data_IF_005515839221
#
_entry.id   IF_005515839221
#
_cell.length_a   1.000
_cell.length_b   1.000
_cell.length_c   1.000
_cell.angle_alpha   90.00
_cell.angle_beta   90.00
_cell.angle_gamma   90.00
#
_symmetry.space_group_name_H-M   'P 1'
#
loop_
_entity.id
_entity.type
_entity.pdbx_description
1 polymer ?
#
# COMPACT_ATOMS: atom_id res chain seq x y z
N UNK A 1 -20.78 -27.77 9.00
CA UNK A 1 -19.88 -26.48 9.18
C UNK A 1 -20.62 -25.42 9.86
N UNK A 2 -21.73 -24.98 9.81
CA UNK A 2 -22.41 -24.21 10.36
C UNK A 2 -23.20 -25.16 12.06
N UNK A 3 -23.00 -26.48 11.80
CA UNK A 3 -23.35 -26.46 13.08
C UNK A 3 -22.41 -26.53 14.40
N UNK A 4 -21.20 -26.45 13.49
CA UNK A 4 -20.12 -25.88 14.91
C UNK A 4 -20.11 -24.68 15.42
N UNK A 5 -20.59 -23.61 14.67
CA UNK A 5 -21.56 -22.35 15.19
C UNK A 5 -22.47 -22.39 15.75
N UNK A 6 -23.32 -22.94 15.84
CA UNK A 6 -24.35 -23.16 16.40
C UNK A 6 -23.87 -23.61 17.75
N UNK A 7 -23.51 -24.47 17.62
CA UNK A 7 -22.51 -25.47 19.16
C UNK A 7 -21.68 -23.92 20.19
N UNK A 8 -21.39 -23.44 19.48
CA UNK A 8 -20.71 -22.22 19.93
C UNK A 8 -21.70 -20.97 20.45
N UNK A 9 -22.30 -20.85 20.47
CA UNK A 9 -23.68 -20.00 20.50
C UNK A 9 -23.76 -18.94 19.92
N UNK A 10 -23.78 -19.00 18.78
CA UNK A 10 -24.22 -17.66 17.40
C UNK A 10 -25.92 -18.48 17.30
N UNK A 11 -26.09 -17.02 17.31
CA UNK A 11 -27.87 -16.81 17.01
C UNK A 11 -27.90 -17.40 15.27
N UNK A 12 -29.08 -18.03 15.34
CA UNK A 12 -29.48 -18.88 13.99
C UNK A 12 -29.72 -17.74 12.63
N UNK A 13 -30.19 -16.85 13.30
CA UNK A 13 -30.20 -15.16 12.19
C UNK A 13 -28.68 -15.09 11.84
N UNK A 14 -27.34 -15.05 12.50
CA UNK A 14 -26.05 -14.78 11.74
C UNK A 14 -25.54 -15.97 10.97
N UNK A 15 -25.89 -17.16 11.24
CA UNK A 15 -25.18 -18.19 10.93
C UNK A 15 -25.86 -18.25 9.31
N UNK A 16 -27.00 -18.22 8.88
CA UNK A 16 -27.82 -17.64 7.56
C UNK A 16 -27.45 -16.31 6.83
N UNK A 17 -27.61 -15.73 7.69
CA UNK A 17 -27.12 -14.26 7.31
C UNK A 17 -25.69 -14.68 6.55
N UNK A 18 -24.40 -15.61 7.16
CA UNK A 18 -23.34 -15.56 6.79
C UNK A 18 -23.08 -16.13 5.74
N UNK A 19 -24.14 -17.66 5.43
CA UNK A 19 -24.44 -18.74 4.48
C UNK A 19 -25.04 -17.84 3.36
N UNK A 20 -25.84 -17.27 3.36
CA UNK A 20 -25.94 -16.20 2.25
C UNK A 20 -25.45 -15.43 1.74
N UNK A 21 -24.56 -14.43 2.12
CA UNK A 21 -23.27 -14.35 1.89
C UNK A 21 -22.11 -14.71 1.05
N UNK A 22 -22.10 -15.73 1.76
CA UNK A 22 -21.10 -16.22 0.97
C UNK A 22 -21.35 -17.34 -0.21
N UNK A 23 -22.79 -17.79 -0.66
CA UNK A 23 -23.14 -18.09 -1.67
C UNK A 23 -23.77 -17.10 -2.74
N UNK A 24 -24.09 -15.64 -2.23
CA UNK A 24 -23.78 -14.59 -3.00
C UNK A 24 -22.78 -14.47 -3.82
N UNK A 25 -21.44 -14.54 -2.54
CA UNK A 25 -19.87 -14.05 -3.69
C UNK A 25 -19.56 -15.42 -4.10
N UNK A 26 -20.38 -16.30 -4.18
CA UNK A 26 -19.65 -17.47 -5.34
C UNK A 26 -20.57 -17.61 -6.68
N UNK A 27 -22.16 -17.12 -6.26
CA UNK A 27 -22.80 -16.86 -7.77
C UNK A 27 -21.95 -15.32 -8.37
N UNK A 28 -21.31 -14.78 -7.87
CA UNK A 28 -20.41 -13.60 -8.14
C UNK A 28 -19.23 -14.03 -9.25
N UNK A 29 -18.65 -15.49 -8.55
CA UNK A 29 -17.71 -15.62 -9.16
C UNK A 29 -17.77 -16.27 -10.61
N UNK A 30 -18.97 -17.27 -10.16
CA UNK A 30 -19.75 -17.92 -11.37
C UNK A 30 -19.95 -17.12 -12.79
N UNK A 31 -20.36 -16.25 -12.31
CA UNK A 31 -20.84 -15.31 -13.16
C UNK A 31 -20.01 -14.18 -14.09
N UNK A 32 -18.67 -14.48 -13.44
CA UNK A 32 -17.61 -13.09 -13.99
C UNK A 32 -16.86 -14.40 -15.24
N UNK A 33 -17.14 -14.00 -16.41
CA UNK A 33 -16.92 -14.64 -17.81
C UNK A 33 -14.79 -14.13 -17.57
N UNK A 34 -14.57 -15.66 -18.22
CA UNK A 34 -13.31 -15.32 -18.50
C UNK A 34 -12.63 -14.42 -19.29
N UNK A 35 -12.05 -13.36 -18.71
CA UNK A 35 -11.58 -12.19 -18.90
C UNK A 35 -10.30 -12.64 -19.23
N UNK A 36 -9.60 -12.06 -20.25
CA UNK A 36 -8.44 -12.55 -20.77
C UNK A 36 -7.05 -11.98 -19.64
N UNK A 37 -6.64 -11.95 -19.64
CA UNK A 37 -5.17 -10.83 -18.63
C UNK A 37 -4.54 -10.85 -19.60
N UNK A 38 -3.92 -9.76 -19.81
CA UNK A 38 -2.50 -8.63 -20.33
C UNK A 38 -2.05 -8.57 -18.78
N UNK A 39 -0.66 -9.44 -19.33
CA UNK A 39 0.15 -9.44 -17.54
C UNK A 39 1.28 -8.48 -18.15
N UNK A 40 1.48 -7.43 -17.23
CA UNK A 40 3.22 -6.79 -16.93
C UNK A 40 3.79 -6.46 -16.03
N UNK A 41 5.12 -5.61 -16.09
CA UNK A 41 5.44 -5.13 -14.81
C UNK A 41 4.76 -3.78 -14.38
N UNK A 42 4.98 -3.52 -13.20
CA UNK A 42 4.24 -2.46 -12.93
C UNK A 42 5.37 -1.27 -12.96
N UNK A 43 5.23 -0.17 -13.55
CA UNK A 43 6.00 0.64 -13.67
C UNK A 43 5.20 1.94 -14.01
N UNK A 44 5.43 3.40 -13.77
CA UNK A 44 5.41 4.69 -14.34
C UNK A 44 4.47 4.70 -15.19
N UNK A 45 5.09 3.43 -16.40
CA UNK A 45 4.66 3.83 -17.69
C UNK A 45 3.32 3.08 -17.38
N UNK A 46 2.52 2.32 -16.92
CA UNK A 46 1.47 1.51 -16.61
C UNK A 46 0.51 2.39 -17.42
N UNK A 47 0.25 4.01 -17.19
CA UNK A 47 -0.75 4.46 -17.44
C UNK A 47 -0.73 4.31 -19.36
N UNK A 48 0.46 4.91 -19.75
CA UNK A 48 0.49 5.30 -21.01
C UNK A 48 0.27 3.66 -21.57
N UNK A 49 1.02 2.92 -21.05
CA UNK A 49 0.87 1.23 -21.47
C UNK A 49 -0.90 0.86 -21.83
N UNK A 50 -1.43 1.23 -20.72
CA UNK A 50 -2.49 0.58 -20.64
C UNK A 50 -3.42 2.21 -21.54
N UNK A 51 -3.35 2.37 -21.90
CA UNK A 51 -3.83 3.82 -22.89
C UNK A 51 -3.50 3.34 -23.98
N UNK A 52 -2.78 3.07 -24.93
CA UNK A 52 -2.30 2.52 -26.21
C UNK A 52 -2.38 1.02 -26.67
N UNK A 53 -2.60 0.25 -25.61
CA UNK A 53 -2.86 -0.99 -25.51
C UNK A 53 -4.63 -0.95 -25.79
N UNK A 54 -5.45 -0.32 -25.33
CA UNK A 54 -6.87 -0.25 -25.04
C UNK A 54 -7.40 0.80 -26.18
N UNK A 55 -6.86 1.21 -26.47
CA UNK A 55 -6.55 2.44 -27.96
C UNK A 55 -7.01 1.67 -29.25
N UNK A 56 -5.78 1.30 -29.68
CA UNK A 56 -5.34 -0.01 -30.38
C UNK A 56 -5.36 -1.53 -30.57
N UNK A 57 -6.65 -1.93 -29.78
CA UNK A 57 -6.55 -3.46 -29.56
C UNK A 57 -6.95 -3.53 -30.71
N UNK A 58 -7.90 -2.88 -31.35
CA UNK A 58 -9.18 -3.39 -32.42
C UNK A 58 -8.06 -3.61 -33.18
N UNK A 59 -6.92 -3.42 -33.71
CA UNK A 59 -5.77 -3.68 -34.60
C UNK A 59 -5.44 -5.66 -34.50
N UNK A 60 -5.36 -5.88 -33.05
CA UNK A 60 -5.38 -7.61 -32.79
C UNK A 60 -6.66 -7.92 -33.21
N UNK A 61 -7.65 -7.27 -33.10
CA UNK A 61 -9.15 -7.94 -33.31
C UNK A 61 -9.30 -8.30 -35.27
N UNK A 62 -8.55 -7.21 -35.88
CA UNK A 62 -8.46 -7.42 -37.37
C UNK A 62 -7.68 -8.96 -37.53
N UNK A 63 -6.55 -9.16 -37.38
CA UNK A 63 -5.94 -10.07 -37.21
C UNK A 63 -6.45 -11.84 -37.27
N UNK A 64 -6.69 -12.50 -38.11
CA UNK A 64 -6.88 -13.79 -38.52
C UNK A 64 -6.95 -14.74 -37.63
N UNK A 65 -5.45 -15.00 -37.03
CA UNK A 65 -5.22 -15.81 -35.85
C UNK A 65 -5.67 -15.12 -34.44
N UNK A 66 -5.69 -14.23 -34.19
CA UNK A 66 -5.64 -13.33 -32.92
C UNK A 66 -7.05 -13.00 -33.20
N UNK A 67 -7.87 -12.51 -34.21
CA UNK A 67 -9.10 -11.91 -34.04
C UNK A 67 -10.17 -12.73 -33.23
N UNK A 68 -10.36 -14.05 -33.36
CA UNK A 68 -11.31 -15.20 -32.41
C UNK A 68 -10.95 -15.34 -30.79
N UNK A 69 -9.32 -15.10 -30.77
CA UNK A 69 -8.96 -14.73 -29.40
C UNK A 69 -8.94 -13.46 -28.19
N UNK A 70 -9.17 -12.51 -29.16
CA UNK A 70 -9.01 -10.99 -28.68
C UNK A 70 -10.29 -10.02 -28.76
N UNK A 71 -11.33 -10.22 -28.62
CA UNK A 71 -12.78 -9.98 -28.74
C UNK A 71 -12.99 -8.67 -27.55
N UNK A 72 -12.68 -8.81 -26.38
CA UNK A 72 -12.66 -7.90 -25.55
C UNK A 72 -11.33 -7.86 -24.84
N UNK A 73 -11.27 -6.05 -24.23
CA UNK A 73 -10.19 -5.29 -24.20
C UNK A 73 -9.50 -6.17 -23.12
N UNK A 74 -8.78 -6.71 -22.35
CA UNK A 74 -8.17 -7.50 -21.37
C UNK A 74 -8.03 -6.83 -20.11
N UNK A 75 -7.83 -7.45 -18.99
CA UNK A 75 -7.64 -7.03 -17.73
C UNK A 75 -5.95 -6.86 -17.48
N UNK A 76 -5.48 -5.65 -17.39
CA UNK A 76 -4.32 -5.99 -16.89
C UNK A 76 -3.94 -5.99 -15.46
N UNK A 77 -3.46 -6.74 -15.45
CA UNK A 77 -2.56 -7.36 -13.99
C UNK A 77 -1.40 -7.39 -14.03
N UNK A 78 -0.58 -6.86 -13.13
CA UNK A 78 1.06 -6.49 -12.62
C UNK A 78 1.62 -7.21 -12.42
N UNK A 79 2.63 -8.10 -12.65
CA UNK A 79 3.45 -8.63 -12.04
C UNK A 79 3.84 -8.31 -10.82
N UNK A 80 3.83 -8.81 -10.08
CA UNK A 80 4.64 -8.41 -8.54
C UNK A 80 6.00 -8.46 -8.64
N UNK A 81 6.57 -7.71 -8.67
CA UNK A 81 8.13 -7.33 -8.49
C UNK A 81 8.70 -8.74 -7.49
N UNK A 82 9.68 -9.33 -7.76
CA UNK A 82 10.19 -10.52 -6.35
C UNK A 82 10.90 -9.33 -5.61
N UNK A 83 9.84 -9.14 -4.92
CA UNK A 83 10.60 -8.35 -3.57
C UNK A 83 12.00 -8.79 -2.89
N UNK A 84 13.14 -8.28 -2.88
CA UNK A 84 14.34 -9.12 -2.39
C UNK A 84 14.00 -8.94 -0.74
N UNK A 85 12.74 -8.04 -0.15
CA UNK A 85 12.18 -8.78 0.88
C UNK A 85 10.89 -8.79 1.29
N UNK A 86 10.28 -9.99 2.03
CA UNK A 86 9.20 -9.81 2.79
C UNK A 86 8.72 -8.69 3.41
N UNK A 87 9.74 -7.35 3.08
CA UNK A 87 9.42 -5.76 4.08
C UNK A 87 8.18 -5.61 3.26
N UNK A 88 7.16 -5.51 4.02
CA UNK A 88 5.94 -4.24 3.57
C UNK A 88 7.38 -3.38 3.67
N UNK A 89 7.83 -2.57 2.63
CA UNK A 89 7.83 -1.13 2.65
C UNK A 89 6.44 -0.30 2.49
N UNK A 90 6.27 -0.24 3.60
CA UNK A 90 4.90 0.89 4.11
C UNK A 90 5.37 2.26 2.65
N UNK A 91 4.29 2.43 2.27
CA UNK A 91 4.18 3.71 1.26
C UNK A 91 4.36 4.51 3.03
N UNK A 92 5.84 5.74 2.92
CA UNK A 92 4.96 6.87 3.49
C UNK A 92 4.31 7.11 3.49
N UNK A 93 2.72 7.27 3.70
CA UNK A 93 1.96 7.56 2.81
C UNK A 93 1.87 9.25 3.31
N UNK A 94 2.36 10.15 2.67
CA UNK A 94 2.26 11.86 2.92
C UNK A 94 1.21 12.28 2.52
N UNK A 95 0.24 11.34 2.51
CA UNK A 95 -1.17 11.75 1.57
C UNK A 95 -2.50 11.25 2.47
N UNK A 96 -2.76 10.65 3.45
CA UNK A 96 -3.58 9.89 4.06
C UNK A 96 -3.89 9.90 5.64
N UNK A 97 -2.71 10.72 6.68
CA UNK A 97 -3.25 10.88 8.28
C UNK A 97 -2.49 11.79 8.88
N UNK A 98 -2.63 12.95 7.91
CA UNK A 98 -3.14 14.82 7.84
C UNK A 98 -4.30 15.23 7.91
N UNK A 99 -4.99 14.21 7.63
CA UNK A 99 -6.60 14.96 7.65
C UNK A 99 -7.02 15.13 9.45
N UNK A 100 -6.15 14.82 10.32
CA UNK A 100 -6.80 15.41 11.63
C UNK A 100 -5.68 16.54 11.82
N UNK A 101 -6.20 18.07 11.99
CA UNK A 101 -6.22 19.10 12.33
C UNK A 101 -4.92 19.07 13.40
N UNK A 102 -3.21 18.70 13.72
CA UNK A 102 -2.43 19.62 14.08
C UNK A 102 -1.08 19.84 13.42
N UNK A 103 -0.88 21.48 13.72
CA UNK A 103 -0.38 22.20 13.03
C UNK A 103 -0.48 23.00 11.99
N UNK A 104 -1.01 24.05 11.63
CA UNK A 104 -0.60 25.26 11.06
C UNK A 104 0.53 25.10 10.44
N UNK A 105 0.10 25.83 8.96
CA UNK A 105 1.67 25.17 8.32
C UNK A 105 1.57 23.78 7.44
N UNK A 106 1.29 23.49 6.57
CA UNK A 106 1.90 23.19 5.30
C UNK A 106 3.01 23.03 4.93
N UNK A 107 4.19 22.45 5.75
CA UNK A 107 5.84 22.84 5.45
C UNK A 107 5.65 23.13 3.65
N UNK A 108 6.06 24.33 3.67
CA UNK A 108 6.91 24.22 1.99
C UNK A 108 7.99 23.39 1.97
N UNK A 109 7.54 22.62 1.39
CA UNK A 109 8.34 21.44 1.18
C UNK A 109 10.29 22.17 0.49
N UNK A 110 10.39 23.09 0.73
CA UNK A 110 11.75 23.53 0.06
C UNK A 110 12.15 24.41 1.84
N UNK A 111 11.91 24.02 3.07
CA UNK A 111 12.64 24.31 4.32
C UNK A 111 12.50 23.28 5.05
N UNK A 112 12.09 22.02 4.66
CA UNK A 112 13.12 20.90 5.63
C UNK A 112 14.21 20.73 5.97
N UNK A 113 15.10 20.16 6.84
CA UNK A 113 16.55 20.01 6.96
C UNK A 113 17.17 19.12 6.27
N UNK A 114 16.31 18.13 5.26
CA UNK A 114 16.72 17.46 4.88
C UNK A 114 16.84 17.93 3.24
N UNK A 115 16.06 18.89 3.02
CA UNK A 115 16.10 19.69 1.75
C UNK A 115 17.06 20.62 1.76
N UNK A 116 16.96 21.17 3.12
CA UNK A 116 18.30 22.44 3.24
C UNK A 116 19.46 22.05 3.08
N UNK A 117 19.49 20.62 3.56
CA UNK A 117 20.79 20.00 3.81
C UNK A 117 21.62 19.83 2.37
N UNK A 118 20.48 18.85 1.71
CA UNK A 118 20.74 18.59 0.18
C UNK A 118 21.07 19.47 -0.49
N UNK A 119 21.04 20.78 -0.20
CA UNK A 119 20.66 22.08 -1.52
C UNK A 119 21.91 23.10 -1.15
N UNK A 120 22.36 22.81 0.32
CA UNK A 120 23.77 23.29 1.25
C UNK A 120 25.18 22.35 0.77
N UNK A 121 25.12 20.90 0.67
CA UNK A 121 26.20 20.36 -0.08
C UNK A 121 26.23 20.10 -1.22
N UNK A 122 24.94 20.22 -1.99
CA UNK A 122 24.72 20.15 -3.38
C UNK A 122 24.69 18.15 -3.63
N UNK A 123 24.15 17.56 -2.30
CA UNK A 123 23.87 15.76 -2.77
C UNK A 123 22.34 15.87 -3.67
N UNK A 124 22.51 14.59 -3.93
CA UNK A 124 21.37 13.71 -5.18
C UNK A 124 20.59 12.39 -4.58
N UNK A 125 19.99 12.28 -5.08
CA UNK A 125 19.36 11.03 -4.62
C UNK A 125 20.16 10.60 -4.83
N UNK A 126 21.48 9.82 -5.93
CA UNK A 126 22.63 9.14 -5.82
C UNK A 126 23.70 9.44 -4.61
N UNK A 127 23.22 10.04 -3.80
CA UNK A 127 24.20 10.04 -2.87
C UNK A 127 23.84 9.36 -1.51
N UNK A 128 22.19 9.44 -1.59
CA UNK A 128 21.26 8.61 -0.38
C UNK A 128 21.78 6.87 -0.56
N UNK A 129 21.89 6.48 0.70
CA UNK A 129 22.25 5.12 0.84
C UNK A 129 20.86 4.90 1.92
N UNK A 130 20.91 3.57 1.84
CA UNK A 130 19.25 2.88 2.40
C UNK A 130 19.70 1.60 3.37
N UNK A 131 19.79 1.72 4.78
CA UNK A 131 19.83 0.57 5.49
C UNK A 131 18.71 0.05 6.58
N UNK A 132 18.46 -1.14 6.42
CA UNK A 132 17.18 -1.29 7.47
C UNK A 132 17.42 -1.46 8.65
N UNK A 133 16.96 -0.38 10.04
CA UNK A 133 17.34 -0.49 11.21
C UNK A 133 17.00 -1.11 11.59
N UNK A 134 15.35 -1.85 11.82
CA UNK A 134 14.65 -2.65 12.88
C UNK A 134 13.79 -3.73 11.59
N UNK A 135 13.17 -4.76 12.34
CA UNK A 135 12.53 -5.59 11.75
C UNK A 135 11.17 -5.85 12.71
N UNK A 136 9.89 -5.00 12.85
CA UNK A 136 8.88 -5.17 13.91
C UNK A 136 8.23 -6.63 12.90
N UNK A 137 8.04 -7.64 13.97
CA UNK A 137 7.17 -8.51 13.44
C UNK A 137 5.50 -8.31 14.12
N UNK A 138 3.92 -8.20 13.92
CA UNK A 138 3.19 -7.92 14.25
C UNK A 138 2.64 -8.67 15.12
N UNK A 139 3.10 -8.66 16.86
CA UNK A 139 2.35 -9.60 17.69
C UNK A 139 0.76 -9.70 18.20
N UNK A 140 0.31 -10.92 18.41
CA UNK A 140 -0.82 -10.84 18.62
C UNK A 140 -1.66 -10.44 19.43
N UNK A 141 -1.38 -9.17 19.94
CA UNK A 141 -2.23 -8.08 20.63
C UNK A 141 -2.51 -7.08 19.89
N UNK A 142 -3.43 -6.54 20.28
CA UNK A 142 -4.54 -6.03 19.19
C UNK A 142 -3.98 -4.55 18.80
N UNK A 143 -3.16 -3.66 19.18
CA UNK A 143 -2.42 -2.54 18.75
C UNK A 143 -2.70 -2.26 17.38
N UNK A 144 -3.14 -1.62 16.60
CA UNK A 144 -2.60 -1.11 15.61
C UNK A 144 -1.18 -1.09 15.10
N UNK A 145 -0.95 -1.31 13.61
CA UNK A 145 0.44 -1.69 13.20
C UNK A 145 1.01 -0.13 13.14
N UNK A 146 0.12 0.81 12.50
CA UNK A 146 0.63 2.25 12.50
C UNK A 146 1.63 2.98 13.63
N UNK A 147 0.32 2.36 14.68
CA UNK A 147 0.56 3.25 15.97
C UNK A 147 1.94 1.91 16.66
N UNK A 148 2.30 0.91 16.10
CA UNK A 148 3.27 0.54 16.30
C UNK A 148 4.48 0.68 15.85
N UNK A 149 4.04 1.12 14.28
CA UNK A 149 5.94 1.25 13.57
C UNK A 149 6.00 2.91 14.08
N UNK A 150 5.25 4.03 14.23
CA UNK A 150 5.07 5.34 14.46
C UNK A 150 5.81 5.38 15.94
N UNK A 151 5.34 4.62 16.86
CA UNK A 151 6.19 4.80 18.12
C UNK A 151 8.21 4.26 17.95
N UNK A 152 7.90 3.04 17.20
CA UNK A 152 9.07 2.81 16.98
C UNK A 152 10.46 3.31 15.85
N UNK A 153 9.72 4.35 15.10
CA UNK A 153 10.24 5.06 14.34
C UNK A 153 10.90 6.01 15.67
N UNK A 154 10.17 6.88 16.21
CA UNK A 154 10.34 7.59 17.45
C UNK A 154 11.41 7.42 18.04
N UNK A 155 11.32 6.11 18.82
CA UNK A 155 12.27 5.35 19.67
C UNK A 155 13.98 5.61 18.44
N UNK A 156 13.61 5.12 17.21
CA UNK A 156 14.93 5.53 16.36
C UNK A 156 15.36 6.90 16.14
N UNK A 157 14.93 7.63 16.55
CA UNK A 157 15.21 9.37 15.89
C UNK A 157 15.49 9.30 17.07
N UNK A 158 14.90 9.25 18.82
CA UNK A 158 15.54 9.66 19.40
C UNK A 158 17.17 8.65 19.53
N UNK A 159 17.13 7.65 19.57
CA UNK A 159 18.25 6.74 19.99
C UNK A 159 19.63 6.70 19.41
N UNK A 160 19.07 7.08 17.92
CA UNK A 160 20.37 7.93 16.67
C UNK A 160 20.80 9.31 16.75
N UNK A 161 19.67 9.96 17.61
CA UNK A 161 20.08 11.45 17.69
C UNK A 161 20.03 12.07 16.16
N UNK A 162 18.64 11.73 15.94
CA UNK A 162 18.46 12.03 14.25
C UNK A 162 17.93 13.65 13.64
N UNK A 163 17.75 14.04 15.29
CA UNK A 163 17.04 15.51 15.09
C UNK A 163 17.71 17.09 14.94
N UNK A 164 17.47 17.59 13.76
CA UNK A 164 18.42 19.06 13.80
C UNK A 164 18.43 19.45 15.05
N UNK A 165 20.30 19.79 15.12
CA UNK A 165 20.97 20.12 13.80
C UNK A 165 21.97 18.73 13.79
N UNK A 166 22.01 17.63 14.53
CA UNK A 166 22.79 16.57 14.50
C UNK A 166 22.48 15.87 13.59
N UNK A 167 21.17 15.88 13.14
CA UNK A 167 20.19 15.19 12.15
C UNK A 167 19.54 15.61 10.77
N UNK A 168 18.46 15.09 10.43
CA UNK A 168 17.51 15.45 9.32
C UNK A 168 16.10 15.49 9.53
N UNK A 169 15.58 15.08 10.59
CA UNK A 169 14.38 15.47 11.59
C UNK A 169 14.24 16.37 11.94
N UNK A 170 13.10 16.78 11.62
CA UNK A 170 12.38 18.44 11.95
C UNK A 170 12.41 18.05 13.87
N UNK A 171 11.43 17.40 14.29
CA UNK A 171 11.10 17.29 15.80
C UNK A 171 11.14 15.80 15.88
N UNK A 172 11.12 15.73 17.10
CA UNK A 172 10.12 14.36 18.02
C UNK A 172 8.93 14.26 18.34
N UNK A 173 8.63 13.79 17.55
CA UNK A 173 6.94 13.75 17.38
C UNK A 173 5.93 12.37 18.13
N UNK A 174 5.64 12.70 19.98
CA UNK A 174 5.63 11.70 20.67
C UNK A 174 4.12 11.53 20.91
N UNK A 175 3.01 12.35 19.85
CA UNK A 175 1.35 12.24 19.94
C UNK A 175 1.20 10.93 19.59
N UNK A 176 1.84 9.72 19.24
CA UNK A 176 1.78 8.36 18.98
C UNK A 176 2.06 7.66 20.18
N UNK A 177 2.18 8.19 20.90
CA UNK A 177 2.10 7.36 22.73
C UNK A 177 0.69 8.15 23.36
N UNK A 178 0.35 9.31 23.12
CA UNK A 178 -0.67 10.04 23.96
C UNK A 178 -2.28 9.56 23.64
N UNK A 179 -2.43 8.76 22.01
CA UNK A 179 -4.01 7.88 21.85
C UNK A 179 -3.90 7.45 22.63
N UNK A 180 -5.01 8.23 23.69
CA UNK A 180 -5.93 7.04 24.77
C UNK A 180 -6.63 6.26 23.73
N UNK A 181 -6.77 4.67 24.84
CA UNK A 181 -7.89 3.79 24.04
C UNK A 181 -8.91 4.57 24.03
#
# INVERSE_FOLDING_TARGET
>A
MADRFRERGYTQEVVDQAIAKVNTERQRRATTKEKKVFVTKYTMARRYIKHIVRTHWHHLQTDAILGPVCHDTPMFAYKRAKKLLKVVLVKANNKAHYSTQHFLANPQPDTTPLVTHCKEYNHNISSLRLMGIDQIISSGGGIDKNTLLLRREVECIFRLDTVTPMGLNDALILSCFLQTR
#
